data_IF_163878579836
#
_entry.id   IF_163878579836
#
_cell.length_a   1.000
_cell.length_b   1.000
_cell.length_c   1.000
_cell.angle_alpha   90.00
_cell.angle_beta   90.00
_cell.angle_gamma   90.00
#
_symmetry.space_group_name_H-M   'P 1'
#
loop_
_entity.id
_entity.type
_entity.pdbx_description
1 polymer ?
#
# COMPACT_ATOMS: atom_id res chain seq x y z
N UNK A 1 -21.79 -12.01 -1.97
CA UNK A 1 -21.31 -11.06 -2.83
C UNK A 1 -20.58 -12.51 -3.82
N UNK A 2 -20.76 -13.36 -4.57
CA UNK A 2 -19.98 -13.82 -5.23
C UNK A 2 -20.06 -13.80 -6.67
N UNK A 3 -19.75 -12.42 -6.83
CA UNK A 3 -19.53 -12.22 -8.58
C UNK A 3 -18.18 -11.93 -9.11
N UNK A 4 -17.09 -11.84 -8.79
CA UNK A 4 -15.54 -11.92 -9.42
C UNK A 4 -14.72 -13.27 -8.97
N UNK A 5 -15.63 -14.43 -8.93
CA UNK A 5 -15.15 -16.13 -8.92
C UNK A 5 -15.29 -16.05 -10.64
N UNK A 6 -14.65 -15.82 -11.21
CA UNK A 6 -14.78 -15.18 -13.07
C UNK A 6 -14.23 -17.34 -13.26
N UNK A 7 -15.42 -17.92 -13.96
CA UNK A 7 -15.22 -19.28 -14.69
C UNK A 7 -13.92 -18.98 -15.49
N UNK A 8 -12.94 -19.87 -15.62
CA UNK A 8 -11.36 -19.31 -15.82
C UNK A 8 -11.32 -19.10 -17.19
N UNK A 9 -10.92 -17.92 -18.06
CA UNK A 9 -10.06 -17.69 -18.82
C UNK A 9 -8.76 -17.55 -18.49
N UNK A 10 -7.28 -18.11 -19.20
CA UNK A 10 -6.10 -17.87 -18.53
C UNK A 10 -5.90 -16.13 -19.00
N UNK A 11 -6.29 -15.68 -19.88
CA UNK A 11 -6.26 -13.55 -19.93
C UNK A 11 -7.27 -13.17 -18.70
N UNK A 12 -8.26 -13.96 -18.29
CA UNK A 12 -9.02 -12.92 -16.78
C UNK A 12 -7.86 -13.03 -16.00
N UNK A 13 -7.31 -14.19 -15.81
CA UNK A 13 -6.21 -13.96 -15.10
C UNK A 13 -4.97 -13.34 -15.36
N UNK A 14 -4.23 -13.15 -16.25
CA UNK A 14 -3.47 -12.05 -16.92
C UNK A 14 -3.53 -10.84 -16.86
N UNK A 15 -4.80 -10.34 -17.30
CA UNK A 15 -5.17 -8.94 -16.83
C UNK A 15 -5.78 -8.75 -15.41
N UNK A 16 -6.08 -9.75 -14.48
CA UNK A 16 -6.33 -9.31 -12.68
C UNK A 16 -5.18 -9.26 -12.48
N UNK A 17 -4.13 -9.86 -12.60
CA UNK A 17 -2.41 -9.98 -12.14
C UNK A 17 -1.90 -8.72 -12.90
N UNK A 18 -2.25 -7.69 -14.04
CA UNK A 18 -1.61 -6.34 -14.76
C UNK A 18 -2.07 -5.57 -13.55
N UNK A 19 -3.61 -5.79 -13.58
CA UNK A 19 -4.38 -4.37 -12.46
C UNK A 19 -3.67 -4.58 -10.93
N UNK A 20 -3.29 -5.53 -10.42
CA UNK A 20 -2.92 -5.99 -9.19
C UNK A 20 -1.32 -5.08 -8.94
N UNK A 21 -0.69 -5.50 -9.66
CA UNK A 21 0.84 -5.28 -9.97
C UNK A 21 1.05 -3.80 -10.40
N UNK A 22 -0.29 -2.95 -10.95
CA UNK A 22 0.27 -1.80 -11.76
C UNK A 22 0.00 -0.41 -10.09
N UNK A 23 -0.37 -1.08 -9.17
CA UNK A 23 -0.92 -0.20 -7.78
C UNK A 23 0.57 -0.02 -7.64
N UNK A 24 0.42 1.40 -7.05
CA UNK A 24 1.58 2.56 -6.59
C UNK A 24 2.29 1.49 -5.29
N UNK A 25 3.63 1.70 -4.85
CA UNK A 25 3.89 1.23 -3.49
C UNK A 25 3.57 2.14 -2.91
N UNK A 26 3.77 1.61 -1.59
CA UNK A 26 3.06 2.21 -0.20
C UNK A 26 4.67 3.26 0.08
N UNK A 27 4.62 4.29 0.33
CA UNK A 27 5.17 4.57 0.86
C UNK A 27 6.98 5.28 0.27
N UNK A 28 6.46 5.12 -1.47
CA UNK A 28 7.89 5.63 -2.38
C UNK A 28 7.86 6.68 -2.67
N UNK A 29 8.40 7.38 -3.16
CA UNK A 29 8.36 8.89 -3.40
C UNK A 29 8.38 8.96 -5.05
N UNK A 30 7.63 7.94 -5.70
CA UNK A 30 7.04 8.44 -7.00
C UNK A 30 5.72 8.85 -7.22
N UNK A 31 5.79 9.77 -6.24
CA UNK A 31 4.70 11.02 -6.22
C UNK A 31 3.88 11.64 -7.57
N UNK A 32 5.00 12.12 -8.78
CA UNK A 32 5.03 12.42 -10.06
C UNK A 32 4.23 11.81 -10.62
N UNK A 33 3.58 10.16 -10.41
CA UNK A 33 2.83 9.75 -11.15
C UNK A 33 1.42 9.56 -10.56
N UNK A 34 1.08 9.75 -9.04
CA UNK A 34 0.34 9.08 -8.02
C UNK A 34 -1.02 10.23 -8.86
N UNK A 35 -2.33 9.74 -9.30
CA UNK A 35 -3.60 10.45 -8.72
C UNK A 35 -3.73 11.19 -7.69
N UNK A 36 -4.25 12.31 -7.79
CA UNK A 36 -4.77 13.23 -6.14
C UNK A 36 -5.23 12.60 -5.11
N UNK A 37 -6.48 11.80 -5.59
CA UNK A 37 -6.46 10.95 -4.59
C UNK A 37 -5.83 9.82 -3.87
N UNK A 38 -4.53 9.23 -4.63
CA UNK A 38 -3.87 8.24 -4.18
C UNK A 38 -2.50 9.09 -3.44
N UNK A 39 -2.07 9.98 -3.73
CA UNK A 39 -1.35 11.30 -2.57
C UNK A 39 -2.03 11.11 -1.07
N UNK A 40 -3.76 11.57 -1.48
CA UNK A 40 -4.31 12.11 -0.04
C UNK A 40 -4.37 11.31 0.50
N UNK A 41 -4.59 9.60 0.28
CA UNK A 41 -4.49 8.08 1.19
C UNK A 41 -3.24 8.18 1.29
N UNK A 42 -2.29 8.35 0.71
CA UNK A 42 -0.89 8.11 1.35
C UNK A 42 -0.45 9.41 2.19
N UNK A 43 -1.00 10.91 2.39
CA UNK A 43 -0.77 11.52 3.11
C UNK A 43 -0.01 11.45 4.19
N UNK A 44 -1.07 10.67 5.24
CA UNK A 44 -0.09 10.19 6.51
C UNK A 44 1.09 9.36 6.83
N UNK A 45 1.15 8.51 5.69
CA UNK A 45 2.58 7.72 5.23
C UNK A 45 3.54 8.45 4.64
N UNK A 46 3.05 9.73 4.48
CA UNK A 46 4.19 10.00 3.23
C UNK A 46 4.91 11.18 4.35
N UNK A 47 4.00 11.82 4.98
CA UNK A 47 4.25 13.13 5.70
C UNK A 47 5.66 13.17 6.54
N UNK A 48 6.68 11.89 6.85
CA UNK A 48 7.69 12.28 7.15
C UNK A 48 8.93 11.37 5.91
N UNK A 49 8.72 11.71 4.49
CA UNK A 49 9.63 11.16 3.38
C UNK A 49 10.06 12.58 3.08
N UNK A 50 10.08 13.39 3.66
CA UNK A 50 10.49 14.64 2.90
C UNK A 50 12.26 14.71 3.41
N UNK A 51 12.88 14.08 2.93
CA UNK A 51 14.49 14.28 2.73
C UNK A 51 14.33 15.97 2.19
N UNK A 52 14.08 16.78 3.40
CA UNK A 52 14.03 18.54 2.68
C UNK A 52 13.59 19.06 4.02
N UNK A 53 12.72 18.73 5.03
CA UNK A 53 12.23 19.49 5.91
C UNK A 53 13.91 20.26 7.19
N UNK A 54 14.34 20.68 6.12
CA UNK A 54 15.11 22.04 7.49
C UNK A 54 13.90 22.29 8.43
N UNK A 55 13.63 22.37 9.53
CA UNK A 55 13.27 22.25 10.50
C UNK A 55 14.12 22.17 11.54
N UNK A 56 15.39 23.25 11.40
CA UNK A 56 16.06 23.73 12.44
C UNK A 56 15.18 24.21 13.12
N UNK A 57 15.29 24.42 14.67
CA UNK A 57 14.30 24.46 16.01
C UNK A 57 13.59 23.07 16.33
N UNK A 58 14.30 22.62 17.68
CA UNK A 58 13.06 21.96 18.57
C UNK A 58 12.33 20.76 18.19
N UNK A 59 12.62 19.92 18.56
CA UNK A 59 12.30 18.66 18.98
C UNK A 59 12.53 16.83 18.58
N UNK A 60 13.46 16.50 19.67
CA UNK A 60 14.05 15.09 20.13
C UNK A 60 14.14 14.95 18.66
N UNK A 61 15.72 14.27 18.75
CA UNK A 61 16.39 13.19 17.85
C UNK A 61 16.40 12.12 17.82
N UNK A 62 14.99 11.36 18.27
CA UNK A 62 14.58 10.30 17.87
C UNK A 62 13.52 9.91 17.26
N UNK A 63 12.94 10.89 17.16
CA UNK A 63 11.11 10.93 16.56
C UNK A 63 11.92 10.91 15.09
N UNK A 64 12.88 11.38 14.55
CA UNK A 64 13.22 11.52 13.02
C UNK A 64 14.08 10.07 12.49
N UNK A 65 14.58 9.71 13.90
CA UNK A 65 15.61 9.05 13.44
C UNK A 65 14.54 7.06 13.29
N UNK A 66 13.54 7.00 13.82
CA UNK A 66 12.13 6.06 14.04
C UNK A 66 11.50 6.13 12.60
N UNK A 67 11.41 7.15 12.25
CA UNK A 67 10.75 7.40 10.58
C UNK A 67 11.21 7.39 9.86
N UNK A 68 13.00 7.70 10.05
CA UNK A 68 13.92 6.98 8.86
C UNK A 68 13.60 5.77 8.77
N UNK A 69 13.83 4.96 10.02
CA UNK A 69 14.00 3.46 10.05
C UNK A 69 12.76 2.53 9.74
N UNK A 70 11.50 3.36 10.02
CA UNK A 70 9.89 2.94 9.23
C UNK A 70 9.71 2.78 7.60
N UNK A 71 10.56 3.89 7.28
CA UNK A 71 10.54 3.99 5.87
C UNK A 71 11.37 2.85 5.22
N UNK A 72 12.42 2.98 5.94
CA UNK A 72 13.59 2.26 5.30
C UNK A 72 13.02 0.26 5.52
N UNK A 73 12.86 0.25 6.53
CA UNK A 73 11.94 -1.22 7.04
C UNK A 73 10.93 -1.17 6.01
N UNK A 74 9.85 -0.59 5.75
CA UNK A 74 8.68 -0.43 4.65
C UNK A 74 9.36 -0.55 3.21
N UNK A 75 10.41 0.11 2.63
CA UNK A 75 10.79 -0.47 1.36
C UNK A 75 11.27 -1.97 1.38
N UNK A 76 12.25 -2.35 2.51
CA UNK A 76 12.46 -4.18 2.65
C UNK A 76 10.99 -4.79 2.53
N UNK A 77 10.11 -4.27 3.67
CA UNK A 77 9.07 -5.32 2.95
C UNK A 77 8.12 -5.34 2.18
N UNK A 78 8.34 -3.91 1.29
CA UNK A 78 7.61 -3.99 -0.39
C UNK A 78 8.12 -4.77 -0.96
N UNK A 79 10.01 -4.57 -1.01
CA UNK A 79 10.59 -5.94 -1.31
C UNK A 79 10.53 -7.73 -1.44
N UNK A 80 10.31 -8.12 -0.11
CA UNK A 80 9.99 -9.33 0.41
C UNK A 80 8.93 -9.66 -0.18
N UNK A 81 7.50 -8.72 0.14
CA UNK A 81 6.73 -8.79 -0.71
C UNK A 81 6.52 -9.22 -1.94
N UNK A 82 7.57 -8.80 -2.67
CA UNK A 82 7.02 -8.66 -4.41
C UNK A 82 8.04 -9.79 -4.92
N UNK A 83 8.51 -10.58 -3.98
CA UNK A 83 9.47 -11.81 -3.63
C UNK A 83 8.32 -12.87 -2.97
N UNK A 84 7.91 -12.51 -2.41
CA UNK A 84 6.97 -13.82 -2.22
C UNK A 84 5.75 -14.08 -3.18
N UNK A 85 5.50 -12.71 -3.57
CA UNK A 85 4.23 -12.82 -4.22
C UNK A 85 4.39 -12.25 -5.65
N UNK A 86 5.32 -12.79 -6.22
CA UNK A 86 5.55 -12.67 -7.68
C UNK A 86 4.60 -11.68 -8.67
N UNK A 87 4.57 -10.58 -9.30
CA UNK A 87 3.02 -10.06 -9.85
C UNK A 87 2.68 -8.88 -9.56
N UNK A 88 2.30 -9.36 -7.81
CA UNK A 88 1.74 -8.75 -7.11
C UNK A 88 2.19 -7.19 -6.24
N UNK A 89 1.55 -6.36 -5.75
CA UNK A 89 1.68 -5.37 -5.09
C UNK A 89 0.75 -5.52 -3.84
N UNK A 90 1.30 -4.69 -2.44
CA UNK A 90 0.55 -4.83 -1.47
C UNK A 90 -0.32 -3.71 -1.07
N UNK A 91 -1.35 -4.12 -1.54
CA UNK A 91 -2.76 -2.91 -1.53
C UNK A 91 -3.23 -2.84 -0.50
N UNK A 92 -3.60 -1.97 0.47
CA UNK A 92 -4.25 -2.39 1.56
C UNK A 92 -4.69 -0.61 1.93
N UNK A 93 -6.00 -0.91 2.43
CA UNK A 93 -6.36 0.06 2.95
C UNK A 93 -6.08 1.60 4.24
N UNK A 94 -5.71 2.23 4.10
CA UNK A 94 -5.12 2.57 5.03
C UNK A 94 -5.49 3.37 6.14
N UNK A 95 -6.53 4.13 5.40
CA UNK A 95 -7.76 5.20 6.56
C UNK A 95 -7.53 5.60 7.62
N UNK A 96 -6.48 5.78 7.85
CA UNK A 96 -5.75 6.60 9.14
C UNK A 96 -5.00 6.00 9.95
N UNK A 97 -4.37 4.43 9.53
CA UNK A 97 -3.93 3.40 10.37
C UNK A 97 -2.54 3.98 10.52
N UNK A 98 -1.62 3.65 11.50
CA UNK A 98 -0.47 4.12 11.41
C UNK A 98 0.87 3.37 10.86
N UNK A 99 2.21 3.49 10.44
CA UNK A 99 3.12 2.98 9.53
C UNK A 99 3.54 1.89 10.11
N UNK A 100 3.74 1.56 11.76
CA UNK A 100 3.86 0.19 12.29
C UNK A 100 2.73 -1.00 12.17
N UNK A 101 1.46 -0.28 12.32
CA UNK A 101 -0.11 -1.48 12.27
C UNK A 101 0.22 -1.72 10.62
N UNK A 102 0.36 -1.08 9.60
CA UNK A 102 0.78 -1.63 8.29
C UNK A 102 1.96 -1.99 8.04
N UNK A 103 3.37 -2.25 8.51
CA UNK A 103 4.18 -3.08 8.44
C UNK A 103 3.67 -4.39 8.88
N UNK A 104 3.16 -4.39 10.47
CA UNK A 104 2.48 -5.63 10.88
C UNK A 104 1.80 -6.26 10.23
N UNK A 105 0.61 -5.88 9.53
CA UNK A 105 0.03 -6.33 8.42
C UNK A 105 1.00 -7.21 7.46
N UNK A 106 1.61 -6.18 6.81
CA UNK A 106 2.40 -6.71 5.21
C UNK A 106 3.30 -7.80 6.11
N UNK A 107 3.91 -7.68 7.00
CA UNK A 107 4.60 -8.93 7.44
C UNK A 107 4.02 -10.20 7.92
N UNK A 108 2.70 -10.10 8.56
CA UNK A 108 1.59 -11.45 8.66
C UNK A 108 1.61 -11.70 7.50
N UNK A 109 0.79 -10.98 6.16
CA UNK A 109 0.57 -11.51 5.15
C UNK A 109 1.61 -12.49 4.25
N UNK A 110 3.18 -11.54 4.27
CA UNK A 110 4.10 -12.67 3.81
C UNK A 110 4.67 -13.97 4.96
N UNK A 111 4.05 -13.86 5.70
CA UNK A 111 4.40 -15.18 6.75
C UNK A 111 3.51 -16.05 6.35
N UNK A 112 1.98 -15.75 5.67
CA UNK A 112 1.05 -16.44 5.39
C UNK A 112 1.17 -17.75 4.44
N UNK A 113 1.83 -16.70 3.62
CA UNK A 113 2.68 -17.59 2.04
C UNK A 113 1.23 -18.25 1.32
N UNK A 114 0.07 -16.95 1.67
CA UNK A 114 -1.06 -18.20 0.86
C UNK A 114 -1.27 -16.65 -0.24
N UNK A 115 -1.08 -17.21 -1.38
CA UNK A 115 -1.54 -16.13 -2.95
C UNK A 115 -2.44 -16.15 -3.21
N UNK A 116 -3.63 -17.27 -2.88
CA UNK A 116 -5.22 -16.97 -3.60
C UNK A 116 -6.08 -16.24 -2.35
N UNK A 117 -5.25 -16.20 -1.09
CA UNK A 117 -5.91 -15.30 -0.24
C UNK A 117 -5.53 -13.98 -0.37
N UNK A 118 -4.27 -13.48 -1.12
CA UNK A 118 -3.64 -12.36 -0.97
C UNK A 118 -4.58 -11.68 -2.30
N UNK A 119 -4.59 -12.53 -2.91
CA UNK A 119 -5.37 -12.11 -4.14
C UNK A 119 -6.75 -10.91 -3.46
N UNK A 120 -7.47 -11.86 -3.35
CA UNK A 120 -8.83 -11.73 -2.50
C UNK A 120 -8.68 -10.45 -1.45
N UNK A 121 -7.84 -10.43 -0.83
CA UNK A 121 -7.45 -9.17 0.05
C UNK A 121 -7.25 -8.02 -0.81
N UNK A 122 -6.71 -8.03 -1.75
CA UNK A 122 -6.08 -6.90 -2.42
C UNK A 122 -7.16 -6.89 -3.00
N UNK A 123 -8.39 -7.19 -3.90
CA UNK A 123 -9.43 -7.00 -4.30
C UNK A 123 -9.94 -6.68 -3.36
N UNK A 124 -10.49 -6.77 -2.64
CA UNK A 124 -11.00 -6.41 -0.67
C UNK A 124 -10.75 -5.00 -0.52
N UNK A 125 -9.56 -4.63 -0.28
CA UNK A 125 -8.64 -3.40 -0.28
C UNK A 125 -8.97 -2.36 -1.37
N UNK A 126 -8.77 -2.99 -2.72
CA UNK A 126 -9.66 -2.19 -4.09
C UNK A 126 -10.81 -1.68 -3.45
N UNK A 127 -11.56 -2.31 -3.75
CA UNK A 127 -13.05 -2.33 -3.56
C UNK A 127 -13.46 -0.91 -2.58
N UNK A 128 -12.47 -1.64 -1.14
CA UNK A 128 -12.99 -0.56 0.01
C UNK A 128 -12.40 1.06 -0.40
N UNK A 129 -11.07 1.68 -0.49
CA UNK A 129 -10.62 2.44 -1.26
C UNK A 129 -11.61 3.24 -2.36
N UNK A 130 -12.43 2.06 -3.51
CA UNK A 130 -12.96 2.52 -4.66
C UNK A 130 -14.28 3.39 -3.62
N UNK A 131 -15.33 2.25 -2.62
CA UNK A 131 -15.72 3.01 -1.89
C UNK A 131 -16.18 4.19 -1.23
N UNK A 132 -14.77 4.58 -0.63
CA UNK A 132 -14.28 5.79 0.12
C UNK A 132 -14.25 6.91 -0.72
N UNK A 133 -13.42 6.84 -2.02
CA UNK A 133 -13.47 7.66 -2.87
C UNK A 133 -14.91 7.99 -3.21
N UNK A 134 -15.70 7.17 -4.05
CA UNK A 134 -16.88 7.45 -4.30
C UNK A 134 -17.82 8.24 -2.99
N UNK A 135 -17.63 8.01 -1.90
CA UNK A 135 -18.53 8.59 -1.14
C UNK A 135 -17.52 10.12 -0.85
N UNK A 136 -16.12 10.45 -0.94
CA UNK A 136 -16.13 11.79 -1.03
C UNK A 136 -16.42 12.68 -2.20
N UNK A 137 -16.34 11.45 -3.38
CA UNK A 137 -17.30 12.73 -4.42
C UNK A 137 -18.39 12.60 -4.64
N UNK A 138 -19.47 12.68 -3.42
CA UNK A 138 -20.72 13.07 -3.10
C UNK A 138 -21.21 14.01 -2.09
N UNK A 139 -20.26 14.49 -2.00
CA UNK A 139 -19.66 15.71 -0.99
C UNK A 139 -19.33 16.84 -1.38
#
# INVERSE_FOLDING_TARGET
MTALSAENSSKDREVLHGILGAHPRLGEKKQESLSEMSRQEQAGLNAGTEEGGKSEEDGQGDGFKRREEETAELRRLNSVYEETFPGLRYVVFVNGRGRDVIMQDMQRRIERRDMEREKEEIIQAMCDIAIDRAQKLQT
#
